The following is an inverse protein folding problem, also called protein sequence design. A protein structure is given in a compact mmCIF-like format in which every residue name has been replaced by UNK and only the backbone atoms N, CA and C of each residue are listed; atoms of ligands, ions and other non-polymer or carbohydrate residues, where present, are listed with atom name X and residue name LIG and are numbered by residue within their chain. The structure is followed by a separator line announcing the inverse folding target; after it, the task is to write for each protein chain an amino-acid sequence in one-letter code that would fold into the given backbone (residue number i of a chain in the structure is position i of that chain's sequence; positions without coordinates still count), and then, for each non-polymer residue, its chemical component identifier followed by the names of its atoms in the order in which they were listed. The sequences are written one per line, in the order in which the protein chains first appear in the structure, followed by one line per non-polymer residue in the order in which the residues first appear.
data_IF_763793012196
#
_entry.id   IF_763793012196
#
_cell.length_a   1.000
_cell.length_b   1.000
_cell.length_c   1.000
_cell.angle_alpha   90.00
_cell.angle_beta   90.00
_cell.angle_gamma   90.00
#
_symmetry.space_group_name_H-M   'P 1'
#
loop_
_entity.id
_entity.type
_entity.pdbx_description
1 polymer ?
#
# COMPACT_ATOMS: atom_id res chain seq x y z
N UNK A 1 -55.81 -57.97 -37.09
CA UNK A 1 -56.53 -58.54 -35.92
C UNK A 1 -55.75 -56.94 -35.22
N UNK A 2 -56.72 -56.24 -35.25
CA UNK A 2 -56.64 -54.83 -34.17
C UNK A 2 -56.34 -55.38 -32.32
N UNK A 3 -56.51 -54.70 -31.26
CA UNK A 3 -55.99 -53.38 -31.30
C UNK A 3 -55.42 -52.57 -30.43
N UNK A 4 -55.10 -51.13 -30.31
CA UNK A 4 -54.92 -50.26 -29.19
C UNK A 4 -53.48 -50.09 -28.31
N UNK A 5 -52.89 -49.11 -28.37
CA UNK A 5 -52.82 -47.94 -27.53
C UNK A 5 -52.07 -46.97 -28.12
N UNK A 6 -52.75 -45.77 -28.63
CA UNK A 6 -53.30 -44.55 -27.68
C UNK A 6 -52.10 -43.81 -27.76
N UNK A 7 -52.64 -42.01 -28.40
CA UNK A 7 -51.90 -40.80 -27.65
C UNK A 7 -51.95 -40.05 -26.49
N UNK A 8 -50.77 -39.26 -26.66
CA UNK A 8 -50.88 -38.19 -25.83
C UNK A 8 -50.22 -37.40 -26.20
N UNK A 9 -50.39 -36.08 -26.71
CA UNK A 9 -49.75 -34.68 -27.50
C UNK A 9 -49.66 -34.01 -25.65
N UNK A 10 -48.65 -33.47 -25.76
CA UNK A 10 -47.88 -32.47 -24.30
C UNK A 10 -46.95 -31.41 -24.93
N UNK A 11 -47.73 -30.39 -26.12
CA UNK A 11 -47.13 -29.07 -26.21
C UNK A 11 -46.36 -28.36 -24.62
N UNK A 12 -44.92 -28.33 -24.58
CA UNK A 12 -44.50 -27.39 -23.82
C UNK A 12 -43.32 -26.07 -24.63
N UNK A 13 -43.97 -24.85 -24.39
CA UNK A 13 -42.97 -24.02 -24.67
C UNK A 13 -42.86 -23.84 -23.11
N UNK A 14 -41.89 -23.27 -23.13
CA UNK A 14 -41.34 -22.43 -21.89
C UNK A 14 -39.68 -22.04 -21.91
N UNK A 15 -39.01 -21.34 -21.66
CA UNK A 15 -37.92 -20.86 -20.82
C UNK A 15 -36.52 -21.22 -21.33
N UNK A 16 -35.81 -19.78 -21.79
CA UNK A 16 -34.79 -19.24 -21.68
C UNK A 16 -34.32 -19.19 -20.60
N UNK A 17 -34.08 -19.80 -19.43
CA UNK A 17 -32.98 -20.12 -18.53
C UNK A 17 -31.98 -19.22 -18.64
N UNK A 18 -31.67 -18.04 -19.12
CA UNK A 18 -30.22 -17.10 -18.51
C UNK A 18 -29.43 -17.65 -17.44
N UNK A 19 -28.88 -18.35 -17.51
CA UNK A 19 -27.50 -18.56 -17.13
C UNK A 19 -27.02 -17.19 -16.24
N UNK A 20 -27.07 -17.42 -14.86
CA UNK A 20 -26.69 -16.31 -13.90
C UNK A 20 -25.50 -16.94 -13.48
N UNK A 21 -24.40 -16.15 -13.99
CA UNK A 21 -23.06 -16.69 -13.31
C UNK A 21 -23.28 -16.55 -12.12
N UNK A 22 -23.28 -17.66 -11.19
CA UNK A 22 -23.29 -17.33 -9.79
C UNK A 22 -21.72 -17.08 -9.24
N UNK A 23 -22.12 -15.35 -8.49
CA UNK A 23 -21.60 -14.88 -7.73
C UNK A 23 -21.01 -15.44 -6.58
N UNK A 24 -20.26 -16.43 -6.26
CA UNK A 24 -19.88 -17.29 -5.00
C UNK A 24 -18.98 -16.11 -4.47
N UNK A 25 -19.75 -15.60 -3.50
CA UNK A 25 -19.30 -14.85 -2.64
C UNK A 25 -18.10 -14.94 -1.70
N UNK A 26 -17.23 -14.44 -1.80
CA UNK A 26 -16.15 -14.59 -0.98
C UNK A 26 -16.37 -13.37 0.15
N UNK A 27 -17.33 -13.85 0.56
CA UNK A 27 -17.99 -13.36 2.01
C UNK A 27 -16.68 -13.34 2.57
N UNK A 28 -16.30 -12.46 3.56
CA UNK A 28 -15.70 -12.08 4.94
C UNK A 28 -16.62 -13.00 5.71
N UNK A 29 -16.25 -13.99 6.63
CA UNK A 29 -17.10 -14.37 7.48
C UNK A 29 -18.11 -13.74 8.39
N UNK A 30 -19.27 -12.98 8.23
CA UNK A 30 -20.07 -12.62 8.71
C UNK A 30 -20.41 -13.14 10.27
N UNK A 31 -19.63 -14.14 10.24
CA UNK A 31 -19.99 -14.95 11.99
C UNK A 31 -19.69 -13.72 12.70
N UNK A 32 -20.66 -13.34 13.52
CA UNK A 32 -20.11 -12.44 15.10
C UNK A 32 -19.26 -13.49 15.76
N UNK A 33 -18.40 -14.37 15.66
CA UNK A 33 -17.92 -14.61 16.55
C UNK A 33 -16.48 -14.51 15.99
N UNK A 34 -16.13 -14.31 14.46
CA UNK A 34 -14.94 -13.66 14.31
C UNK A 34 -15.06 -12.97 14.45
N UNK A 35 -15.99 -11.60 14.24
CA UNK A 35 -16.31 -10.33 14.47
C UNK A 35 -15.83 -9.74 15.82
N UNK A 36 -16.07 -10.63 16.76
CA UNK A 36 -16.02 -10.55 18.26
C UNK A 36 -14.09 -10.76 18.52
N UNK A 37 -13.97 -11.68 17.93
CA UNK A 37 -12.56 -12.14 18.15
C UNK A 37 -11.62 -10.99 17.63
N UNK A 38 -11.49 -10.38 16.52
CA UNK A 38 -10.71 -9.28 15.66
C UNK A 38 -11.07 -8.24 16.22
N UNK A 39 -12.16 -7.50 16.89
CA UNK A 39 -12.67 -6.84 17.77
C UNK A 39 -11.68 -6.83 19.14
N UNK A 40 -11.55 -8.03 19.57
CA UNK A 40 -11.43 -8.22 21.02
C UNK A 40 -9.21 -7.75 20.92
N UNK A 41 -8.71 -8.50 19.99
CA UNK A 41 -7.36 -8.19 18.93
C UNK A 41 -7.03 -6.42 18.98
N UNK A 42 -7.70 -5.90 18.09
CA UNK A 42 -7.77 -4.44 17.85
C UNK A 42 -7.53 -4.49 19.49
N UNK A 43 -8.81 -4.77 20.47
CA UNK A 43 -9.21 -3.86 21.88
C UNK A 43 -7.39 -4.14 22.33
N UNK A 44 -6.62 -5.30 22.33
CA UNK A 44 -5.37 -6.29 22.82
C UNK A 44 -4.30 -4.54 22.02
N UNK A 45 -4.29 -4.50 20.90
CA UNK A 45 -3.16 -3.49 20.26
C UNK A 45 -3.47 -2.33 20.95
N UNK A 46 -4.70 -1.30 21.31
CA UNK A 46 -4.77 0.26 21.54
C UNK A 46 -4.55 -0.22 22.90
N UNK A 47 -4.79 -1.08 23.99
CA UNK A 47 -4.06 -1.62 25.36
C UNK A 47 -2.69 -1.42 25.44
N UNK A 48 -2.14 -1.82 24.48
CA UNK A 48 -0.90 -1.66 24.70
C UNK A 48 -0.06 -0.44 23.83
N UNK A 49 -0.49 0.33 23.03
CA UNK A 49 -0.45 1.39 22.52
C UNK A 49 -0.59 2.55 23.85
N UNK A 50 -1.68 2.44 24.61
CA UNK A 50 -2.33 3.02 25.55
C UNK A 50 -1.01 3.00 26.72
N UNK A 51 -0.52 1.45 27.19
CA UNK A 51 0.38 1.77 28.29
C UNK A 51 1.93 1.93 27.64
N UNK A 52 2.09 2.05 26.66
CA UNK A 52 3.41 2.81 26.13
C UNK A 52 3.34 4.27 25.73
N UNK A 53 2.24 4.87 25.46
CA UNK A 53 2.23 6.35 25.77
C UNK A 53 1.80 6.46 27.12
N UNK A 54 1.77 6.14 28.18
CA UNK A 54 1.55 6.44 29.52
C UNK A 54 0.35 7.42 29.50
N UNK A 55 -0.93 6.26 28.99
CA UNK A 55 -2.13 7.14 28.76
C UNK A 55 -3.12 6.15 28.78
N UNK A 56 -4.16 6.26 29.50
CA UNK A 56 -5.60 5.36 29.48
C UNK A 56 -6.01 5.68 27.47
N UNK A 57 -6.24 4.16 27.31
CA UNK A 57 -6.95 3.81 26.24
C UNK A 57 -7.97 4.92 25.47
N UNK A 58 -8.88 5.47 26.78
CA UNK A 58 -10.00 6.35 26.31
C UNK A 58 -9.46 7.64 26.02
N UNK A 59 -8.17 8.15 26.30
CA UNK A 59 -7.46 9.16 25.94
C UNK A 59 -6.69 8.93 24.64
N UNK A 60 -5.82 7.90 24.48
CA UNK A 60 -5.47 7.88 23.20
C UNK A 60 -6.57 7.25 22.06
N UNK A 61 -7.88 7.15 22.05
CA UNK A 61 -9.00 7.05 21.19
C UNK A 61 -9.52 8.32 21.07
N UNK A 62 -10.00 9.22 22.20
CA UNK A 62 -9.59 10.64 22.24
C UNK A 62 -8.77 11.72 21.07
N UNK A 63 -7.76 11.30 21.43
CA UNK A 63 -6.32 11.57 20.88
C UNK A 63 -6.06 11.46 18.81
N UNK A 64 -7.42 10.27 18.90
CA UNK A 64 -7.97 10.01 17.54
C UNK A 64 -8.88 9.99 16.97
N UNK A 65 -9.30 10.85 17.29
CA UNK A 65 -10.56 11.33 17.58
C UNK A 65 -11.14 11.85 15.36
N UNK A 66 -12.13 11.75 14.91
CA UNK A 66 -12.56 12.31 13.85
C UNK A 66 -12.91 13.56 14.15
N UNK A 67 -12.33 14.54 13.25
CA UNK A 67 -12.70 16.08 12.77
C UNK A 67 -11.68 16.69 13.41
N UNK A 68 -10.61 16.08 13.73
CA UNK A 68 -9.46 17.00 14.08
C UNK A 68 -8.28 17.53 13.01
N UNK A 69 -8.86 16.88 11.94
CA UNK A 69 -8.36 17.59 10.47
C UNK A 69 -8.98 18.44 10.08
N UNK A 70 -8.75 19.63 9.22
CA UNK A 70 -9.79 20.36 8.77
C UNK A 70 -10.03 19.63 7.38
N UNK A 71 -11.00 19.99 6.60
CA UNK A 71 -11.62 19.73 5.09
C UNK A 71 -10.19 20.24 4.22
N UNK A 72 -9.44 21.32 4.34
CA UNK A 72 -8.58 21.66 3.63
C UNK A 72 -7.66 20.93 3.89
N UNK A 73 -7.04 20.21 5.04
CA UNK A 73 -5.65 19.75 5.12
C UNK A 73 -5.95 17.84 4.21
N UNK A 74 -7.35 17.88 4.33
CA UNK A 74 -7.95 16.11 3.76
C UNK A 74 -6.74 15.25 4.11
N UNK A 75 -6.97 14.92 5.58
CA UNK A 75 -6.45 13.70 6.06
C UNK A 75 -7.23 12.93 6.09
N UNK A 76 -6.96 11.65 5.05
CA UNK A 76 -7.15 10.28 5.26
C UNK A 76 -7.42 9.83 6.29
N UNK A 77 -6.08 9.30 6.98
CA UNK A 77 -5.65 8.30 8.08
C UNK A 77 -5.92 8.73 8.80
N UNK A 78 -7.43 7.95 9.61
CA UNK A 78 -7.97 8.55 11.42
C UNK A 78 -7.10 8.81 12.14
N UNK A 79 -6.41 7.87 12.50
CA UNK A 79 -5.48 7.89 13.44
C UNK A 79 -3.81 8.66 13.78
N UNK A 80 -4.25 9.59 12.79
CA UNK A 80 -2.68 10.64 12.70
C UNK A 80 -3.19 11.36 13.57
N UNK A 81 -2.12 11.60 14.56
CA UNK A 81 -1.72 12.78 16.30
C UNK A 81 -1.40 14.04 15.56
N UNK A 82 -1.14 14.30 14.70
CA UNK A 82 -0.33 15.27 13.95
C UNK A 82 -0.16 15.44 12.14
N UNK A 83 0.09 16.32 11.45
CA UNK A 83 0.70 16.22 10.24
C UNK A 83 1.23 17.77 10.27
N UNK A 84 2.37 17.78 9.58
CA UNK A 84 2.96 18.88 9.33
C UNK A 84 2.86 19.35 7.46
N UNK A 85 2.61 19.94 7.07
CA UNK A 85 2.61 20.59 5.17
C UNK A 85 3.81 21.73 5.37
N UNK A 86 4.29 22.01 6.15
CA UNK A 86 4.49 23.62 6.12
C UNK A 86 6.17 22.69 6.17
N UNK A 87 6.91 21.99 6.88
CA UNK A 87 8.33 21.78 6.64
C UNK A 87 8.76 21.65 5.05
N UNK A 88 9.60 21.65 4.93
CA UNK A 88 10.50 21.12 3.12
C UNK A 88 10.22 19.79 2.94
N UNK A 89 10.64 18.90 3.63
CA UNK A 89 9.70 17.36 3.79
C UNK A 89 8.57 17.33 4.75
N UNK A 90 7.19 17.27 4.25
CA UNK A 90 5.68 17.32 5.44
C UNK A 90 6.42 15.95 6.11
N UNK A 91 5.62 16.02 7.02
CA UNK A 91 5.66 15.25 8.29
C UNK A 91 4.37 14.43 8.69
N UNK A 92 4.14 13.31 9.67
CA UNK A 92 2.94 13.05 9.83
C UNK A 92 3.68 12.37 11.69
N UNK A 93 2.74 12.64 12.59
CA UNK A 93 3.15 12.18 13.71
C UNK A 93 1.88 10.92 14.11
N UNK A 94 2.31 9.37 14.20
CA UNK A 94 1.58 8.48 14.34
C UNK A 94 1.76 7.22 15.86
N UNK A 95 1.01 7.04 15.90
CA UNK A 95 0.88 6.56 17.40
C UNK A 95 2.20 4.76 17.21
N UNK A 96 2.94 5.02 18.21
CA UNK A 96 3.70 3.43 17.91
C UNK A 96 3.22 2.61 19.00
N UNK A 97 3.47 1.39 18.44
CA UNK A 97 3.21 0.35 18.97
C UNK A 97 4.22 -0.69 19.62
N UNK A 98 4.27 -1.50 20.48
CA UNK A 98 5.52 -2.19 21.19
C UNK A 98 5.60 -4.02 20.99
N UNK A 99 5.85 -4.21 20.23
CA UNK A 99 5.95 -5.99 19.61
C UNK A 99 7.05 -6.58 20.55
N UNK A 100 7.09 -7.92 20.01
CA UNK A 100 8.22 -9.07 20.08
C UNK A 100 8.58 -9.17 18.46
N UNK A 101 9.75 -9.42 18.37
CA UNK A 101 11.05 -9.90 17.12
C UNK A 101 10.83 -11.20 17.22
N UNK A 102 11.31 -12.03 16.45
CA UNK A 102 12.18 -13.70 16.75
C UNK A 102 13.12 -13.49 18.13
N UNK A 103 12.57 -14.64 18.87
CA UNK A 103 13.19 -14.75 20.32
C UNK A 103 12.73 -13.93 21.27
N UNK A 104 12.00 -12.96 21.12
CA UNK A 104 11.43 -11.73 21.92
C UNK A 104 12.25 -10.45 22.22
N UNK A 105 12.43 -10.28 21.15
CA UNK A 105 13.39 -9.53 21.24
C UNK A 105 12.18 -8.04 21.52
N UNK A 106 12.45 -7.00 21.92
CA UNK A 106 11.31 -5.38 21.64
C UNK A 106 11.51 -5.39 20.07
N UNK A 107 10.51 -5.11 19.51
CA UNK A 107 10.22 -4.49 18.14
C UNK A 107 9.41 -3.40 18.52
N UNK A 108 9.21 -2.54 17.95
CA UNK A 108 8.16 -1.43 16.93
C UNK A 108 7.61 -1.40 16.00
N UNK A 109 6.85 -0.71 15.89
CA UNK A 109 5.53 -1.04 15.08
C UNK A 109 4.79 -0.26 14.92
N UNK A 110 4.13 0.65 13.62
CA UNK A 110 3.44 1.24 13.06
C UNK A 110 1.61 0.17 12.45
N UNK A 111 0.56 0.53 13.05
CA UNK A 111 -0.43 0.20 12.79
C UNK A 111 -1.09 0.74 10.98
N UNK A 112 -1.22 0.60 10.05
CA UNK A 112 -1.72 1.59 8.79
C UNK A 112 -3.26 1.17 7.73
N UNK A 113 -3.41 -0.39 7.90
CA UNK A 113 -4.44 -0.70 7.82
C UNK A 113 -4.86 -1.54 8.33
N UNK A 114 -6.33 -1.85 8.16
CA UNK A 114 -6.90 -3.07 8.20
C UNK A 114 -7.89 -3.46 7.40
N UNK A 115 -8.00 -4.96 6.86
CA UNK A 115 -8.74 -5.47 5.72
C UNK A 115 -10.42 -5.66 6.50
N UNK A 116 -10.62 -5.46 7.74
CA UNK A 116 -11.79 -5.43 8.27
C UNK A 116 -12.30 -4.07 8.93
N UNK A 117 -13.40 -3.88 8.50
CA UNK A 117 -14.38 -2.25 8.57
C UNK A 117 -14.28 -2.05 9.91
N UNK A 118 -15.06 -3.01 10.88
CA UNK A 118 -14.73 -2.40 11.92
C UNK A 118 -13.50 -2.33 13.01
N UNK A 119 -12.12 -3.74 12.77
CA UNK A 119 -11.10 -3.09 12.97
C UNK A 119 -10.58 -1.94 12.43
N UNK A 120 -10.51 -1.68 11.38
CA UNK A 120 -10.00 -0.38 10.90
C UNK A 120 -10.27 1.02 11.73
N UNK A 121 -11.45 0.90 11.97
CA UNK A 121 -12.39 2.36 12.74
C UNK A 121 -12.23 1.78 14.13
N UNK A 122 -11.68 0.86 14.49
CA UNK A 122 -11.47 0.51 15.98
C UNK A 122 -10.06 1.02 15.89
N UNK A 123 -9.10 0.34 15.16
CA UNK A 123 -7.27 1.21 15.49
C UNK A 123 -7.30 2.48 15.29
N UNK A 124 -8.19 3.15 14.66
CA UNK A 124 -8.03 4.25 13.57
C UNK A 124 -7.30 4.07 12.75
N UNK A 125 -7.18 3.26 11.80
CA UNK A 125 -6.29 2.80 10.74
C UNK A 125 -6.91 2.67 9.43
N UNK A 126 -6.14 3.49 8.40
CA UNK A 126 -7.62 3.36 7.18
C UNK A 126 -8.37 1.29 6.85
N UNK A 127 -9.48 1.64 5.74
CA UNK A 127 -9.86 0.26 5.46
C UNK A 127 -9.32 -0.02 4.44
N UNK A 128 -8.80 -0.88 4.34
CA UNK A 128 -8.22 -1.51 3.42
C UNK A 128 -8.68 -3.47 2.81
N UNK A 129 -9.86 -3.02 2.01
CA UNK A 129 -10.89 -4.25 2.54
C UNK A 129 -9.98 -5.20 1.24
N UNK A 130 -9.21 -5.40 0.34
CA UNK A 130 -8.60 -5.91 -0.56
C UNK A 130 -7.05 -6.96 0.35
N UNK A 131 -6.75 -6.14 1.19
CA UNK A 131 -6.08 -7.05 1.95
C UNK A 131 -6.19 -8.32 2.92
N UNK A 132 -7.74 -8.70 2.97
CA UNK A 132 -7.95 -10.03 3.16
C UNK A 132 -7.64 -11.20 2.24
N UNK A 133 -7.44 -10.86 0.97
CA UNK A 133 -6.81 -11.94 0.01
C UNK A 133 -5.41 -12.02 -0.02
N UNK A 134 -4.58 -11.38 0.93
CA UNK A 134 -3.15 -11.74 1.40
C UNK A 134 -2.90 -12.63 2.50
N UNK A 135 -4.49 -12.83 3.20
CA UNK A 135 -4.27 -13.80 4.43
C UNK A 135 -4.02 -14.95 4.12
N UNK A 136 -4.31 -15.69 3.36
CA UNK A 136 -3.76 -16.98 3.21
C UNK A 136 -3.00 -17.57 2.35
N UNK A 137 -2.24 -16.27 2.35
CA UNK A 137 -0.43 -16.30 1.00
C UNK A 137 0.52 -16.63 2.07
N UNK A 138 1.51 -16.70 1.13
CA UNK A 138 3.17 -16.91 2.06
C UNK A 138 3.32 -15.21 1.54
N UNK A 139 3.00 -14.31 1.03
CA UNK A 139 3.50 -13.19 1.37
C UNK A 139 2.90 -12.66 2.50
N UNK A 140 2.14 -13.33 3.17
CA UNK A 140 1.39 -12.50 4.86
C UNK A 140 2.23 -13.17 5.73
N UNK A 141 2.40 -13.07 7.20
CA UNK A 141 3.39 -13.29 8.34
C UNK A 141 1.85 -13.09 9.15
N UNK A 142 1.76 -14.52 9.73
CA UNK A 142 1.05 -14.73 10.84
C UNK A 142 1.83 -14.51 11.87
N UNK A 143 0.99 -13.58 13.01
CA UNK A 143 1.38 -13.22 14.65
C UNK A 143 0.81 -14.14 15.50
N UNK A 144 1.15 -13.79 16.78
CA UNK A 144 0.47 -14.31 18.07
C UNK A 144 0.39 -12.88 18.91
N UNK A 145 -0.31 -13.21 20.23
CA UNK A 145 -0.18 -12.74 21.24
C UNK A 145 0.57 -12.73 22.85
N UNK A 146 1.82 -12.21 22.65
CA UNK A 146 2.82 -12.84 24.14
C UNK A 146 2.17 -11.64 25.39
N UNK A 147 1.43 -12.14 26.51
CA UNK A 147 1.31 -10.46 27.56
C UNK A 147 1.01 -9.36 26.85
N UNK A 148 0.43 -9.55 25.92
CA UNK A 148 -0.54 -8.43 25.12
C UNK A 148 0.48 -7.76 23.92
N UNK A 149 1.32 -8.37 23.73
CA UNK A 149 2.49 -7.89 22.88
C UNK A 149 1.95 -8.55 21.47
N UNK A 150 2.14 -7.82 20.55
CA UNK A 150 2.09 -8.86 18.78
C UNK A 150 3.75 -9.34 18.67
N UNK A 151 3.65 -10.26 18.86
CA UNK A 151 4.76 -11.44 18.00
C UNK A 151 5.07 -12.04 16.71
N UNK A 152 5.72 -11.07 16.03
CA UNK A 152 6.02 -11.17 14.91
C UNK A 152 7.24 -12.35 14.67
N UNK A 153 7.03 -13.22 13.22
CA UNK A 153 7.65 -14.65 12.85
C UNK A 153 8.64 -13.83 12.18
N UNK A 154 9.12 -12.69 11.50
CA UNK A 154 10.34 -12.23 11.24
C UNK A 154 10.42 -10.54 11.69
N UNK A 155 11.74 -10.49 11.25
CA UNK A 155 12.31 -9.26 11.78
C UNK A 155 12.69 -8.27 10.68
N UNK A 156 12.86 -7.39 11.00
CA UNK A 156 14.08 -6.10 10.40
C UNK A 156 15.35 -6.32 10.66
N UNK A 157 16.24 -6.13 9.71
CA UNK A 157 17.71 -5.75 9.82
C UNK A 157 18.35 -4.38 8.92
N UNK A 158 18.30 -3.21 10.15
CA UNK A 158 18.14 -1.48 10.10
C UNK A 158 19.61 -1.38 9.69
N UNK A 159 20.71 -2.67 9.89
CA UNK A 159 22.48 -2.30 10.34
C UNK A 159 23.00 -1.66 9.11
N UNK A 160 22.09 -2.50 7.96
CA UNK A 160 22.87 -1.83 6.22
C UNK A 160 22.60 -0.36 5.92
N UNK A 161 23.88 0.13 5.10
CA UNK A 161 23.58 0.95 4.74
C UNK A 161 23.12 1.55 3.55
N UNK A 162 22.04 2.05 3.15
CA UNK A 162 21.82 2.23 1.69
C UNK A 162 22.85 3.26 0.63
N UNK A 163 22.71 2.55 -0.69
CA UNK A 163 23.93 2.92 -1.52
C UNK A 163 22.34 2.55 -2.78
N UNK A 164 22.38 4.33 -3.23
CA UNK A 164 22.25 4.10 -4.91
C UNK A 164 23.30 4.46 -5.52
N UNK A 165 23.22 3.68 -6.66
CA UNK A 165 24.65 3.97 -8.07
C UNK A 165 23.82 4.23 -9.11
N UNK A 166 23.75 5.66 -10.09
CA UNK A 166 22.92 5.54 -11.16
C UNK A 166 23.28 4.70 -11.88
N UNK A 167 22.14 4.30 -13.02
CA UNK A 167 22.83 3.26 -14.23
C UNK A 167 22.80 4.14 -14.92
N UNK A 168 23.30 3.56 -16.24
CA UNK A 168 23.90 4.33 -17.54
C UNK A 168 23.23 5.64 -17.88
N UNK A 169 24.05 7.03 -18.62
CA UNK A 169 23.27 7.61 -18.85
C UNK A 169 22.61 7.50 -19.53
N UNK A 170 21.61 8.46 -20.86
CA UNK A 170 20.69 9.25 -19.96
C UNK A 170 19.66 8.52 -19.04
N UNK A 171 19.51 7.14 -19.02
CA UNK A 171 18.40 6.79 -18.46
C UNK A 171 19.28 6.29 -17.30
N UNK A 172 19.52 6.48 -15.97
CA UNK A 172 20.00 6.27 -14.94
C UNK A 172 19.07 4.99 -14.31
N UNK A 173 17.89 5.05 -14.36
CA UNK A 173 16.90 3.41 -13.85
C UNK A 173 16.67 3.04 -15.24
N UNK A 174 16.79 1.41 -14.81
CA UNK A 174 17.71 0.56 -13.21
C UNK A 174 18.82 1.01 -12.57
N UNK A 175 19.40 1.72 -11.50
CA UNK A 175 20.57 2.24 -10.81
C UNK A 175 21.56 0.79 -11.04
N UNK A 176 22.31 1.18 -11.54
CA UNK A 176 23.64 0.17 -11.84
C UNK A 176 24.11 -0.61 -10.14
N UNK A 177 23.76 0.16 -8.78
CA UNK A 177 23.74 -0.52 -7.72
C UNK A 177 22.71 -0.19 -6.41
N UNK A 178 21.76 -1.13 -6.17
CA UNK A 178 20.62 -0.72 -5.24
C UNK A 178 20.58 -1.58 -4.32
N UNK A 179 21.30 -0.70 -2.97
CA UNK A 179 21.59 -1.78 -2.00
C UNK A 179 20.65 -0.64 -0.83
N UNK A 180 19.26 -1.64 -0.29
CA UNK A 180 18.49 -0.74 0.76
C UNK A 180 19.12 -1.04 1.82
N UNK A 181 18.62 -0.03 2.74
CA UNK A 181 19.19 0.53 4.08
C UNK A 181 18.43 -0.56 5.29
N UNK A 182 17.35 -0.96 4.93
CA UNK A 182 16.32 -2.11 5.73
C UNK A 182 16.17 -3.17 5.10
N UNK A 183 16.12 -4.33 5.29
CA UNK A 183 16.10 -5.41 5.18
C UNK A 183 15.08 -6.79 5.82
N UNK A 184 14.26 -6.69 5.62
CA UNK A 184 13.53 -8.04 6.21
C UNK A 184 13.55 -9.32 6.07
N UNK A 185 14.17 -10.25 7.43
CA UNK A 185 14.13 -11.53 7.04
C UNK A 185 13.31 -12.35 6.35
N UNK A 186 13.44 -13.57 5.76
CA UNK A 186 12.43 -14.02 4.50
C UNK A 186 11.28 -14.82 5.26
N UNK A 187 10.95 -14.33 6.76
CA UNK A 187 9.72 -14.69 7.58
C UNK A 187 8.90 -13.08 7.90
N UNK A 188 9.71 -12.27 7.64
CA UNK A 188 8.75 -11.07 7.59
C UNK A 188 7.91 -10.41 6.71
N UNK A 189 7.05 -9.88 7.30
CA UNK A 189 5.96 -9.16 6.23
C UNK A 189 5.05 -8.15 6.97
N UNK A 190 5.15 -7.02 6.42
CA UNK A 190 4.23 -6.21 7.07
C UNK A 190 3.00 -6.66 6.97
N UNK A 191 2.20 -7.33 5.97
CA UNK A 191 0.89 -7.68 6.04
C UNK A 191 0.56 -9.38 7.40
N UNK A 192 -0.08 -8.85 8.43
CA UNK A 192 -0.15 -9.31 9.41
C UNK A 192 -1.20 -10.24 9.43
N UNK A 193 -1.36 -11.32 9.38
CA UNK A 193 -2.56 -11.84 10.23
C UNK A 193 -3.07 -12.01 11.59
N UNK A 194 -3.60 -11.91 12.49
CA UNK A 194 -3.93 -12.29 13.95
C UNK A 194 -4.25 -13.35 14.21
N UNK A 195 -4.26 -13.81 15.22
CA UNK A 195 -4.80 -14.94 15.26
C UNK A 195 -6.50 -15.15 15.22
N UNK A 196 -7.64 -14.58 15.03
CA UNK A 196 -9.13 -14.44 14.67
C UNK A 196 -8.79 -14.50 13.02
N UNK A 197 -7.72 -14.20 12.29
CA UNK A 197 -7.72 -14.22 11.32
C UNK A 197 -7.82 -12.94 10.10
N UNK A 198 -7.93 -11.88 11.11
CA UNK A 198 -8.03 -10.27 11.27
C UNK A 198 -6.68 -10.02 10.35
N UNK A 199 -6.47 -9.33 9.20
CA UNK A 199 -5.78 -9.02 8.51
C UNK A 199 -5.30 -7.43 8.42
N UNK A 200 -4.17 -7.18 9.38
CA UNK A 200 -3.34 -5.30 9.23
C UNK A 200 -2.25 -4.91 8.70
N UNK A 201 -1.79 -4.03 7.96
CA UNK A 201 -0.98 -3.95 7.86
C UNK A 201 0.04 -2.76 9.36
N UNK A 202 1.13 -3.63 9.63
CA UNK A 202 2.09 -3.97 10.50
C UNK A 202 3.88 -3.82 10.22
N UNK A 203 3.75 -2.52 10.23
CA UNK A 203 5.00 -1.85 9.44
C UNK A 203 5.90 -2.20 10.74
N UNK A 204 6.80 -2.83 10.77
CA UNK A 204 8.18 -2.56 11.95
C UNK A 204 9.07 -1.50 11.60
N UNK A 205 9.66 -0.29 12.32
CA UNK A 205 10.30 0.72 12.21
C UNK A 205 11.17 1.07 13.26
N UNK A 206 11.34 0.46 14.13
CA UNK A 206 12.49 0.22 14.81
C UNK A 206 12.89 -1.22 15.72
N UNK A 207 14.00 -1.21 15.98
CA UNK A 207 14.68 -2.56 17.29
C UNK A 207 16.22 -2.55 17.37
N UNK A 208 16.50 -3.42 17.89
CA UNK A 208 17.76 -3.26 18.36
C UNK A 208 18.83 -2.86 17.27
N UNK A 209 18.45 -3.08 16.05
CA UNK A 209 19.41 -3.30 14.88
C UNK A 209 19.60 -1.44 14.08
N UNK A 210 18.40 -0.74 14.59
CA UNK A 210 18.35 0.47 14.28
C UNK A 210 16.84 0.76 14.16
N UNK A 211 16.82 1.52 13.03
CA UNK A 211 15.16 2.44 12.82
C UNK A 211 15.04 2.35 11.14
N UNK A 212 13.75 2.84 10.67
CA UNK A 212 13.10 2.63 9.10
C UNK A 212 13.95 4.22 8.65
N UNK A 213 14.49 3.82 7.41
CA UNK A 213 14.98 5.09 6.81
C UNK A 213 14.08 6.50 6.94
N UNK A 214 12.77 6.68 6.53
CA UNK A 214 12.13 7.58 6.72
C UNK A 214 11.93 8.14 8.03
N UNK A 215 12.01 7.73 9.34
CA UNK A 215 11.99 8.15 10.22
C UNK A 215 13.06 9.55 10.59
N UNK A 216 12.23 10.66 11.26
CA UNK A 216 12.48 12.07 11.79
C UNK A 216 12.86 11.77 13.06
N UNK A 217 12.19 10.99 13.78
CA UNK A 217 12.33 10.90 15.32
C UNK A 217 11.01 9.95 16.08
N UNK A 218 11.88 9.34 17.14
CA UNK A 218 10.92 8.31 17.82
C UNK A 218 10.99 8.53 19.32
N UNK A 219 9.66 8.53 19.73
CA UNK A 219 8.94 9.05 21.25
C UNK A 219 8.88 7.60 22.26
N UNK A 220 9.91 7.14 22.86
CA UNK A 220 9.30 5.67 23.37
C UNK A 220 8.47 6.44 24.67
N UNK A 221 8.11 7.56 25.30
CA UNK A 221 8.36 7.51 26.25
C UNK A 221 6.45 8.19 25.84
N UNK A 222 6.23 8.82 25.09
CA UNK A 222 5.10 8.92 24.90
C UNK A 222 4.34 8.02 23.45
N UNK A 223 5.07 7.21 23.33
CA UNK A 223 4.84 5.98 22.11
C UNK A 223 3.97 6.78 20.57
N UNK A 224 4.82 7.39 20.30
CA UNK A 224 5.16 8.21 18.96
C UNK A 224 6.17 8.03 17.99
N UNK A 225 5.71 8.23 16.66
CA UNK A 225 7.17 8.58 15.44
C UNK A 225 6.69 9.74 14.64
N UNK A 226 7.56 9.88 13.79
CA UNK A 226 6.94 10.70 13.18
C UNK A 226 7.73 10.51 11.69
N UNK A 227 7.20 10.40 10.68
CA UNK A 227 7.52 9.89 9.55
C UNK A 227 7.38 11.38 8.49
N UNK A 228 8.57 11.07 7.93
CA UNK A 228 8.56 12.13 6.43
C UNK A 228 7.35 11.30 5.53
N UNK A 229 6.74 12.15 4.48
CA UNK A 229 5.78 12.06 3.93
C UNK A 229 5.83 12.33 2.15
N UNK A 230 5.89 11.03 1.35
CA UNK A 230 6.19 11.37 -0.20
C UNK A 230 4.83 12.15 -0.48
N UNK A 231 5.49 13.04 -1.87
CA UNK A 231 4.59 14.03 -2.66
C UNK A 231 4.01 12.91 -3.39
N UNK A 232 2.96 12.70 -4.50
CA UNK A 232 1.88 12.51 -5.55
C UNK A 232 0.80 12.88 -6.34
N UNK A 233 0.54 12.24 -6.95
CA UNK A 233 -0.74 12.63 -7.87
C UNK A 233 -2.13 11.82 -7.70
N UNK A 234 -2.94 12.42 -7.49
CA UNK A 234 -4.13 11.35 -7.55
C UNK A 234 -5.10 12.34 -7.84
N UNK A 235 -6.15 12.25 -9.15
CA UNK A 235 -7.17 12.93 -9.53
C UNK A 235 -6.76 14.13 -10.78
N UNK A 236 -5.22 14.43 -11.02
CA UNK A 236 -5.12 15.70 -11.18
C UNK A 236 -4.39 16.69 -10.28
N UNK A 237 -4.90 16.45 -8.87
CA UNK A 237 -4.29 17.44 -8.10
C UNK A 237 -3.01 17.07 -7.01
N UNK A 238 -2.38 17.75 -7.08
CA UNK A 238 -0.85 16.92 -6.22
C UNK A 238 -0.69 17.19 -4.74
N UNK A 239 -0.16 16.34 -3.84
CA UNK A 239 -0.23 16.58 -2.34
C UNK A 239 -0.39 15.38 -2.35
N UNK A 240 -0.49 14.22 -2.78
CA UNK A 240 -1.19 12.72 -2.76
C UNK A 240 -0.03 12.46 -1.17
N UNK A 241 0.25 12.80 0.12
CA UNK A 241 0.85 12.40 0.52
C UNK A 241 0.67 10.79 1.08
N UNK A 242 1.46 10.09 1.09
CA UNK A 242 2.12 8.88 1.46
C UNK A 242 3.44 8.07 2.31
N UNK A 243 3.26 7.38 3.06
CA UNK A 243 4.47 6.83 3.12
C UNK A 243 5.25 5.56 2.21
N UNK A 244 6.01 5.40 2.85
CA UNK A 244 7.16 3.77 2.18
C UNK A 244 7.58 2.97 2.88
N UNK A 245 6.51 2.08 3.06
CA UNK A 245 7.22 1.38 4.77
C UNK A 245 8.19 0.02 4.45
N UNK A 246 7.55 -0.78 2.87
CA UNK A 246 7.99 -1.92 2.67
C UNK A 246 8.00 -1.50 0.94
N UNK A 247 8.91 -2.62 0.53
CA UNK A 247 8.98 -2.89 -1.11
C UNK A 247 9.77 -4.54 -1.15
N UNK A 248 8.71 -5.52 -2.00
CA UNK A 248 8.87 -6.43 -2.66
C UNK A 248 10.13 -6.52 -3.85
N UNK A 249 10.94 -5.40 -4.37
CA UNK A 249 11.71 -5.15 -5.17
C UNK A 249 13.05 -4.63 -4.30
N UNK A 250 14.30 -5.11 -4.70
CA UNK A 250 15.38 -4.29 -4.30
C UNK A 250 15.28 -3.03 -4.48
N UNK A 251 15.13 -2.90 -5.68
CA UNK A 251 15.46 -1.38 -6.68
C UNK A 251 14.33 -0.63 -6.08
N UNK A 252 13.52 -0.56 -5.86
CA UNK A 252 12.26 0.30 -5.07
C UNK A 252 12.56 0.60 -3.74
N UNK A 253 12.92 -1.04 -3.04
CA UNK A 253 12.92 -0.47 -1.87
C UNK A 253 14.03 0.48 -1.57
N UNK A 254 15.20 0.58 -2.50
CA UNK A 254 16.61 0.85 -2.34
C UNK A 254 16.03 2.92 -2.47
N UNK A 255 15.28 2.82 -3.89
CA UNK A 255 14.91 4.20 -4.25
C UNK A 255 13.88 5.39 -3.50
N UNK A 256 13.36 4.51 -3.08
CA UNK A 256 12.28 4.86 -2.19
C UNK A 256 12.44 4.65 -0.30
N UNK A 257 13.31 4.36 -0.38
CA UNK A 257 14.02 4.42 1.41
C UNK A 257 12.63 3.55 2.04
N UNK A 258 12.79 2.28 1.45
CA UNK A 258 11.76 1.62 2.05
C UNK A 258 12.23 -0.11 2.75
N UNK A 259 11.59 -0.31 3.61
CA UNK A 259 12.19 -1.62 3.87
C UNK A 259 12.13 -2.56 2.91
N UNK A 260 13.29 -3.57 2.56
CA UNK A 260 13.48 -4.75 1.45
C UNK A 260 12.69 -5.51 1.87
N UNK A 261 11.40 -6.40 1.47
CA UNK A 261 10.36 -7.08 2.29
C UNK A 261 10.36 -8.37 0.82
N UNK A 262 11.39 -9.21 0.70
CA UNK A 262 11.29 -10.27 -0.45
C UNK A 262 9.91 -10.84 -0.17
N UNK A 263 9.45 -11.47 0.78
CA UNK A 263 8.35 -12.06 1.05
C UNK A 263 7.38 -11.59 0.74
N UNK A 264 6.92 -10.15 0.40
CA UNK A 264 5.70 -9.47 -0.18
C UNK A 264 5.34 -9.46 -1.14
N UNK A 265 6.67 -10.69 -2.30
CA UNK A 265 6.36 -10.78 -3.75
C UNK A 265 5.47 -12.35 -3.75
N UNK A 266 5.41 -12.95 -3.08
CA UNK A 266 4.34 -14.22 -2.61
C UNK A 266 3.26 -13.89 -2.15
N UNK A 267 2.09 -12.43 -2.69
CA UNK A 267 1.33 -11.89 -1.81
C UNK A 267 0.56 -12.39 -3.82
N UNK A 268 -0.30 -12.21 -3.97
CA UNK A 268 -1.62 -13.08 -5.39
C UNK A 268 -1.01 -11.97 -6.44
N UNK A 269 -1.03 -12.78 -7.37
CA UNK A 269 -0.45 -12.32 -8.77
C UNK A 269 -0.11 -11.33 -9.37
N UNK A 270 1.05 -10.75 -9.43
CA UNK A 270 1.14 -9.53 -10.32
C UNK A 270 0.87 -9.46 -11.58
N UNK A 271 -0.36 -7.87 -11.53
CA UNK A 271 -0.79 -7.71 -12.85
C UNK A 271 -2.41 -8.22 -12.42
N UNK A 272 -2.66 -8.85 -11.43
CA UNK A 272 -3.63 -9.19 -11.03
C UNK A 272 -4.52 -8.08 -10.23
N UNK A 273 -4.32 -6.61 -10.12
CA UNK A 273 -4.84 -5.55 -9.42
C UNK A 273 -5.61 -4.37 -9.79
N UNK A 274 -6.76 -5.15 -10.79
CA UNK A 274 -8.00 -4.68 -11.29
C UNK A 274 -8.37 -4.55 -9.67
N UNK A 275 -9.32 -3.37 -9.65
CA UNK A 275 -10.75 -2.94 -8.75
C UNK A 275 -11.33 -4.20 -8.00
N UNK A 276 -11.48 -4.65 -8.95
CA UNK A 276 -12.32 -6.16 -8.92
C UNK A 276 -12.13 -7.43 -8.87
N UNK A 277 -10.53 -7.12 -8.60
CA UNK A 277 -9.61 -8.66 -8.69
C UNK A 277 -9.42 -9.56 -7.14
N UNK A 278 -9.43 -10.30 -6.98
CA UNK A 278 -9.46 -10.81 -5.43
C UNK A 278 -8.09 -11.15 -5.56
N UNK A 279 -7.26 -9.83 -4.99
CA UNK A 279 -6.04 -9.64 -5.05
C UNK A 279 -5.68 -8.69 -3.86
N UNK A 280 -4.69 -8.88 -2.56
CA UNK A 280 -4.37 -7.94 -2.27
C UNK A 280 -4.26 -6.75 -2.70
N UNK A 281 -3.30 -6.93 -4.01
CA UNK A 281 -2.69 -6.19 -4.56
C UNK A 281 -3.72 -4.62 -5.55
N UNK A 282 -3.08 -3.65 -5.74
CA UNK A 282 -3.88 -2.64 -6.27
C UNK A 282 -3.02 -1.73 -7.28
N UNK A 283 -3.12 -1.87 -8.69
CA UNK A 283 -2.04 -1.33 -9.37
C UNK A 283 -1.68 0.13 -9.66
N UNK A 284 -0.75 0.55 -9.60
CA UNK A 284 -0.30 1.94 -9.60
C UNK A 284 0.76 2.37 -11.04
N UNK A 285 1.32 3.87 -11.13
CA UNK A 285 2.04 3.89 -11.96
C UNK A 285 2.94 4.65 -11.97
N UNK A 286 4.28 4.36 -11.12
CA UNK A 286 5.69 4.90 -11.26
C UNK A 286 6.16 5.66 -12.39
N UNK A 287 6.51 6.40 -12.45
CA UNK A 287 7.14 6.83 -13.94
C UNK A 287 8.79 6.44 -13.56
N UNK A 288 9.52 5.95 -15.25
CA UNK A 288 10.52 5.39 -15.08
C UNK A 288 11.72 7.09 -15.32
N UNK A 289 11.08 7.54 -16.39
CA UNK A 289 12.16 8.67 -17.11
C UNK A 289 11.08 10.29 -18.10
N UNK A 290 10.91 10.33 -15.87
CA UNK A 290 10.38 11.93 -16.46
C UNK A 290 11.15 12.54 -16.54
N UNK A 291 10.48 14.05 -16.69
CA UNK A 291 11.80 15.17 -16.61
C UNK A 291 12.54 15.44 -15.15
N UNK A 292 13.61 15.80 -15.54
CA UNK A 292 14.70 16.23 -14.20
C UNK A 292 15.45 17.53 -14.03
N UNK A 293 15.82 17.53 -12.87
CA UNK A 293 16.53 18.85 -12.27
C UNK A 293 15.92 19.17 -10.58
N UNK A 294 16.36 19.25 -9.78
CA UNK A 294 15.50 19.85 -8.99
C UNK A 294 14.89 20.73 -8.66
N UNK A 295 14.93 22.06 -9.81
CA UNK A 295 14.18 23.13 -9.94
C UNK A 295 13.23 22.99 -10.96
N UNK A 296 12.94 22.06 -11.69
CA UNK A 296 12.26 21.89 -12.41
C UNK A 296 10.78 21.43 -11.89
N UNK A 297 9.51 22.45 -12.47
CA UNK A 297 8.28 22.30 -12.12
C UNK A 297 7.66 21.16 -12.46
N UNK A 298 8.32 20.41 -13.43
CA UNK A 298 7.80 19.40 -14.19
C UNK A 298 8.47 17.95 -13.54
N UNK A 299 9.47 18.12 -13.11
CA UNK A 299 10.44 17.08 -12.26
C UNK A 299 9.86 15.29 -12.31
N UNK A 300 10.03 14.75 -12.33
CA UNK A 300 9.10 13.55 -12.06
C UNK A 300 9.97 12.06 -12.61
N UNK A 301 9.75 10.92 -11.49
CA UNK A 301 9.98 9.71 -11.55
C UNK A 301 11.78 9.45 -11.61
N UNK A 302 11.69 8.12 -11.71
CA UNK A 302 13.10 7.81 -10.81
C UNK A 302 14.22 7.79 -11.42
N UNK A 303 14.57 8.24 -12.74
CA UNK A 303 15.78 8.64 -13.17
C UNK A 303 16.04 10.06 -11.95
N UNK A 304 14.85 11.21 -11.71
CA UNK A 304 15.05 12.43 -11.51
C UNK A 304 15.58 11.93 -10.26
N UNK A 305 14.95 11.30 -9.55
CA UNK A 305 15.23 11.11 -7.98
C UNK A 305 16.63 10.38 -7.88
N UNK A 306 17.38 9.31 -8.74
CA UNK A 306 18.48 8.79 -8.80
C UNK A 306 20.10 10.08 -9.14
N UNK A 307 19.26 11.00 -9.91
CA UNK A 307 19.83 12.07 -10.49
C UNK A 307 20.28 12.95 -9.88
N UNK A 308 19.03 13.09 -8.90
CA UNK A 308 19.42 14.55 -7.74
C UNK A 308 19.94 13.82 -6.17
N UNK A 309 20.68 12.50 -6.36
CA UNK A 309 21.17 12.46 -5.31
C UNK A 309 20.23 11.55 -4.58
N UNK A 310 19.12 12.02 -4.85
CA UNK A 310 18.15 10.85 -3.66
C UNK A 310 17.59 12.20 -2.65
N UNK A 311 17.99 13.69 -3.13
CA UNK A 311 17.72 14.74 -2.51
C UNK A 311 15.63 14.83 -2.22
N UNK A 312 15.26 14.38 -3.48
CA UNK A 312 13.76 14.40 -3.44
C UNK A 312 13.15 12.66 -3.85
N UNK A 313 12.41 12.35 -3.60
CA UNK A 313 11.66 11.29 -3.47
C UNK A 313 11.21 11.33 -4.91
N UNK A 314 10.61 10.07 -5.30
CA UNK A 314 10.04 10.28 -6.63
C UNK A 314 8.33 10.17 -6.43
N UNK A 315 7.89 11.41 -7.49
CA UNK A 315 6.59 11.68 -7.82
C UNK A 315 5.68 10.78 -8.53
N UNK A 316 4.95 10.18 -8.07
CA UNK A 316 4.05 9.03 -8.56
C UNK A 316 2.82 9.58 -8.38
N UNK A 317 2.19 8.56 -9.87
CA UNK A 317 0.46 8.82 -9.81
C UNK A 317 -0.15 7.74 -9.12
N UNK A 318 -1.52 8.44 -8.67
CA UNK A 318 -2.34 7.05 -7.49
C UNK A 318 -3.43 6.94 -8.25
N UNK A 319 -4.38 6.02 -8.04
CA UNK A 319 -5.59 5.99 -8.93
C UNK A 319 -7.14 6.23 -8.10
N UNK A 320 -6.60 5.82 -6.61
CA UNK A 320 -8.04 6.30 -5.82
C UNK A 320 -7.14 6.47 -4.27
N UNK A 321 -8.03 7.44 -4.01
CA UNK A 321 -7.69 7.39 -2.17
C UNK A 321 -8.46 6.54 -1.03
N UNK A 322 -8.39 6.24 0.25
CA UNK A 322 -8.62 5.06 0.94
C UNK A 322 -10.42 6.04 1.24
N UNK A 323 -11.20 4.62 0.19
CA UNK A 323 -12.63 5.37 1.20
C UNK A 323 -13.33 4.76 2.57
N UNK A 324 -12.55 5.56 3.44
CA UNK A 324 -12.82 5.19 5.27
C UNK A 324 -14.48 4.50 5.91
N UNK A 325 -15.20 4.52 4.47
CA UNK A 325 -16.55 4.29 5.08
C UNK A 325 -16.91 2.68 4.17
N UNK A 326 -17.78 2.26 4.95
CA UNK A 326 -18.46 0.43 4.70
C UNK A 326 -18.78 0.13 3.18
N UNK A 327 -18.67 1.10 1.94
CA UNK A 327 -19.12 0.89 1.49
C UNK A 327 -18.86 -0.03 0.61
N UNK A 328 -19.52 -0.82 0.08
CA UNK A 328 -19.30 -2.19 -1.08
C UNK A 328 -18.60 -2.05 -2.22
N UNK A 329 -18.27 -0.67 -2.84
CA UNK A 329 -17.58 0.05 -3.94
C UNK A 329 -15.88 0.20 -3.18
N UNK A 330 -15.52 0.25 -1.98
CA UNK A 330 -13.72 0.56 -1.45
C UNK A 330 -13.28 -0.74 -2.02
N UNK A 331 -12.19 -0.42 -3.07
CA UNK A 331 -11.31 -1.33 -3.42
C UNK A 331 -10.03 -0.85 -3.16
N UNK A 332 -9.99 -0.51 -2.10
CA UNK A 332 -7.96 0.59 -1.40
C UNK A 332 -7.51 -0.62 -0.71
N UNK A 333 -5.98 -0.64 -1.86
CA UNK A 333 -4.99 -1.16 -0.89
C UNK A 333 -3.65 -0.52 -0.58
N UNK A 334 -2.95 -0.83 0.26
CA UNK A 334 -1.81 0.48 0.58
C UNK A 334 -0.50 -0.56 -0.05
N UNK A 335 -0.79 -1.58 -0.27
CA UNK A 335 -0.20 -3.11 -1.79
C UNK A 335 0.17 -2.49 -2.94
N UNK A 336 0.79 -2.15 -3.38
CA UNK A 336 0.34 -1.46 -4.79
C UNK A 336 1.60 -2.12 -5.81
N UNK A 337 0.96 -2.61 -6.81
CA UNK A 337 1.59 -3.76 -7.72
C UNK A 337 1.93 -2.45 -8.95
N UNK A 338 3.41 -2.14 -8.78
CA UNK A 338 3.83 -1.22 -9.74
C UNK A 338 3.88 -1.86 -11.24
N UNK A 339 3.26 -0.71 -12.06
CA UNK A 339 3.42 -0.87 -13.40
C UNK A 339 3.96 0.38 -14.25
N UNK A 340 5.71 0.36 -13.91
CA UNK A 340 6.54 1.52 -14.28
C UNK A 340 6.52 1.88 -15.43
N UNK A 341 5.99 3.18 -15.86
CA UNK A 341 5.97 3.82 -17.17
C UNK A 341 6.84 4.64 -17.56
N UNK A 342 7.11 4.72 -18.98
CA UNK A 342 8.43 5.65 -19.67
C UNK A 342 7.80 6.28 -21.32
N UNK A 343 7.92 7.39 -20.67
CA UNK A 343 8.55 8.06 -22.05
C UNK A 343 9.13 7.48 -23.29
N UNK A 344 8.51 7.48 -24.13
CA UNK A 344 9.13 6.65 -25.69
C UNK A 344 9.91 7.70 -26.35
N UNK A 345 11.06 7.52 -27.04
CA UNK A 345 12.59 8.12 -27.11
C UNK A 345 11.46 8.91 -28.39
N UNK A 346 10.78 8.78 -28.73
CA UNK A 346 10.23 9.65 -29.98
C UNK A 346 9.35 10.77 -29.73
N UNK A 347 8.48 10.81 -28.23
CA UNK A 347 8.06 11.36 -27.73
C UNK A 347 9.21 12.63 -26.95
N UNK A 348 10.08 12.00 -26.08
CA UNK A 348 11.41 12.70 -25.76
C UNK A 348 11.87 13.85 -27.18
N UNK A 349 12.35 13.51 -27.93
CA UNK A 349 12.24 13.54 -29.25
C UNK A 349 11.74 14.89 -29.93
N UNK A 350 10.69 15.14 -29.77
CA UNK A 350 9.61 15.81 -29.62
C UNK A 350 8.87 16.96 -29.36
N UNK A 351 10.31 16.71 -28.15
CA UNK A 351 9.81 18.10 -26.86
C UNK A 351 8.14 17.63 -26.18
N UNK A 352 7.65 16.22 -25.88
CA UNK A 352 6.24 15.98 -25.36
C UNK A 352 6.72 15.92 -23.94
N UNK A 353 7.98 15.47 -23.28
CA UNK A 353 8.00 15.01 -22.45
C UNK A 353 7.64 16.02 -21.17
N UNK A 354 6.86 15.94 -19.94
CA UNK A 354 6.31 16.92 -18.92
C UNK A 354 5.86 15.82 -17.88
N UNK A 355 5.33 16.26 -17.12
CA UNK A 355 4.46 15.49 -15.69
C UNK A 355 3.29 14.57 -15.90
N UNK A 356 3.54 13.83 -15.32
CA UNK A 356 2.23 12.96 -15.35
C UNK A 356 1.34 13.32 -14.33
N UNK A 357 -0.08 13.56 -14.06
CA UNK A 357 -0.35 14.10 -13.46
C UNK A 357 -1.90 12.92 -12.87
N UNK A 358 -2.02 12.57 -13.87
CA UNK A 358 -3.47 11.59 -13.16
C UNK A 358 -3.65 10.20 -14.10
N UNK A 359 -4.13 9.08 -13.55
CA UNK A 359 -4.12 7.67 -14.42
C UNK A 359 -4.93 8.29 -15.91
N UNK A 360 -5.81 9.18 -15.59
CA UNK A 360 -6.88 9.81 -17.12
C UNK A 360 -5.79 10.24 -18.02
N UNK A 361 -4.66 10.92 -18.02
CA UNK A 361 -3.61 12.03 -18.02
C UNK A 361 -2.90 10.50 -18.52
N UNK A 362 -1.90 9.81 -17.75
CA UNK A 362 -1.26 8.45 -17.96
C UNK A 362 -1.83 7.49 -19.91
N UNK A 363 -3.25 7.45 -19.37
CA UNK A 363 -4.01 6.18 -20.03
C UNK A 363 -4.40 7.01 -22.04
N UNK A 364 -4.59 8.23 -21.78
CA UNK A 364 -3.99 9.19 -22.72
C UNK A 364 -2.68 9.27 -23.53
N UNK A 365 -1.60 9.64 -22.56
CA UNK A 365 -0.31 9.35 -23.06
C UNK A 365 0.02 7.82 -23.81
N UNK A 366 -0.59 6.68 -23.10
CA UNK A 366 -0.67 5.37 -23.53
C UNK A 366 -0.98 5.37 -24.86
N UNK A 367 -1.94 5.69 -25.41
CA UNK A 367 -3.07 5.35 -26.45
C UNK A 367 -2.78 6.39 -27.14
N UNK A 368 -1.56 7.73 -27.04
CA UNK A 368 -1.15 8.38 -27.88
C UNK A 368 0.29 8.11 -28.52
N UNK A 369 0.89 6.51 -27.87
CA UNK A 369 2.17 6.37 -27.89
C UNK A 369 2.98 7.01 -27.69
N UNK A 370 2.85 7.88 -26.56
CA UNK A 370 3.72 8.83 -26.03
C UNK A 370 4.40 8.30 -24.83
N UNK A 371 3.55 7.63 -24.01
CA UNK A 371 4.28 7.09 -22.84
C UNK A 371 3.94 5.04 -23.48
N UNK A 372 5.33 4.22 -22.81
CA UNK A 372 4.55 2.82 -22.91
C UNK A 372 5.07 1.90 -21.03
N UNK A 373 5.22 0.65 -21.38
CA UNK A 373 6.13 0.25 -20.68
C UNK A 373 7.48 -0.01 -20.71
N UNK A 374 7.95 0.71 -19.06
CA UNK A 374 9.38 0.47 -19.29
C UNK A 374 10.44 -0.58 -19.07
N UNK A 375 11.31 -0.58 -19.35
CA UNK A 375 12.60 -2.07 -19.89
C UNK A 375 11.72 -3.04 -18.30
N UNK A 376 11.78 -4.15 -18.82
CA UNK A 376 11.49 -5.26 -17.75
C UNK A 376 10.15 -5.35 -17.54
N UNK A 377 9.13 -4.78 -17.38
CA UNK A 377 7.86 -4.79 -17.17
C UNK A 377 7.49 -6.28 -17.95
N UNK A 378 7.03 -7.22 -17.57
CA UNK A 378 6.36 -8.47 -17.77
C UNK A 378 5.04 -9.15 -17.70
N UNK A 379 4.29 -9.53 -18.21
CA UNK A 379 3.24 -10.20 -18.05
C UNK A 379 1.77 -9.54 -18.56
N UNK A 380 0.78 -10.01 -17.95
CA UNK A 380 -0.24 -9.86 -18.94
C UNK A 380 -0.65 -8.37 -18.41
N UNK A 381 -1.30 -7.50 -19.62
CA UNK A 381 -1.56 -6.15 -19.47
C UNK A 381 -2.55 -5.83 -18.38
N UNK A 382 -2.37 -4.45 -17.95
CA UNK A 382 -3.72 -4.27 -16.73
C UNK A 382 -4.06 -3.44 -17.32
N UNK A 383 -5.86 -2.75 -17.77
CA UNK A 383 -6.35 -2.45 -18.48
C UNK A 383 -6.93 -1.13 -17.47
N UNK A 384 -6.71 -1.62 -16.03
CA UNK A 384 -6.68 -0.69 -14.91
C UNK A 384 -5.49 0.44 -14.76
N UNK A 385 -4.52 -0.07 -15.79
CA UNK A 385 -3.21 0.81 -15.04
C UNK A 385 -2.71 0.78 -16.81
N UNK A 386 -3.95 1.86 -17.60
CA UNK A 386 -3.82 1.84 -19.06
C UNK A 386 -3.32 1.17 -20.28
N UNK A 387 -3.44 -0.68 -19.35
CA UNK A 387 -2.36 -1.37 -20.08
C UNK A 387 -1.32 -1.23 -20.33
N UNK A 388 -0.44 -1.15 -19.44
CA UNK A 388 0.16 -1.29 -18.68
C UNK A 388 0.99 -2.78 -18.30
N UNK A 389 2.42 -3.55 -18.41
CA UNK A 389 2.15 -4.42 -17.44
C UNK A 389 3.03 -4.43 -16.28
N UNK A 390 2.83 -5.29 -15.45
CA UNK A 390 3.12 -5.26 -13.65
C UNK A 390 4.85 -5.07 -14.04
N UNK A 391 5.81 -4.58 -13.76
CA UNK A 391 7.12 -4.40 -13.12
C UNK A 391 8.08 -5.58 -12.27
N UNK A 392 6.64 -6.35 -11.61
CA UNK A 392 6.96 -6.95 -10.58
C UNK A 392 7.82 -7.02 -9.26
N UNK A 393 7.01 -5.33 -8.90
CA UNK A 393 6.86 -4.79 -7.42
C UNK A 393 5.69 -4.63 -7.09
N UNK A 394 6.23 -5.22 -5.69
CA UNK A 394 5.21 -4.51 -4.43
C UNK A 394 5.67 -3.19 -3.94
N UNK A 395 5.05 -2.22 -3.49
CA UNK A 395 5.10 -1.40 -2.66
C UNK A 395 4.09 -1.03 -1.46
N UNK A 396 4.58 -1.03 -0.50
CA UNK A 396 3.71 -0.81 0.63
C UNK A 396 3.47 0.74 0.62
N UNK A 397 2.32 1.58 0.59
CA UNK A 397 2.17 2.68 0.58
C UNK A 397 1.35 3.03 1.38
N UNK A 398 1.06 3.05 2.80
CA UNK A 398 -0.20 3.83 2.96
C UNK A 398 -0.38 4.95 2.90
N UNK A 399 -1.92 5.36 2.60
CA UNK A 399 -2.14 7.05 2.03
C UNK A 399 -2.08 8.02 3.43
N UNK A 400 -2.14 9.25 3.37
CA UNK A 400 -2.04 9.65 4.69
C UNK A 400 -3.19 10.94 4.43
N UNK A 401 -3.05 11.87 3.24
CA UNK A 401 -3.78 13.05 3.20
C UNK A 401 -3.74 13.69 1.71
N UNK A 402 -4.50 14.54 1.13
CA UNK A 402 -4.26 15.03 0.07
C UNK A 402 -5.06 16.38 0.26
N UNK A 403 -4.08 17.85 1.05
CA UNK A 403 -4.55 18.92 1.24
C UNK A 403 -4.69 19.63 -0.36
N UNK A 404 -5.90 20.62 0.18
CA UNK A 404 -6.11 21.35 -1.13
C UNK A 404 -5.30 22.33 -2.02
N UNK A 405 -4.31 22.86 -1.33
CA UNK A 405 -2.98 23.63 -1.21
C UNK A 405 -2.39 23.33 -0.28
N UNK A 406 -0.57 23.38 -0.25
CA UNK A 406 0.38 23.38 1.00
C UNK A 406 0.85 24.93 1.49
#
# INVERSE_FOLDING_TARGET
MKPTFQHFLGTCLIGLALVSCDQEKYQIPTNQLFETAALREADILLTEAARIAGISKAELLQARAPGRFTQQQNVFFPGALAVDFKRSVPTVTLPLYKGLGPGGNPTYYILTEAANFNVAKRLGVNYAPKLVYGRDTEGSQKATFVNGQLQFEGDVDFSPQRLVQPGPFPNTFPPAVAQPGAVGDARYSPLVVLPSGSVVSASIVANSTGTHDHLVSIDYAKGTVVFELLDGFEGGAQYYFHLVTESSDKGAATIERGTYTPRLANLPTFGQSLLTDKSALLGFSPVANGETGANNPERQGLNSTILDGQTFDPINVFPLDPDNNKKDANNYSPMWDAHINAWTPQAIQAGKRRRIKSFADLEQLVKEGSVTDAAGNMGIPNRFVASLKPSRAIINCPVIAQPLSR
#
